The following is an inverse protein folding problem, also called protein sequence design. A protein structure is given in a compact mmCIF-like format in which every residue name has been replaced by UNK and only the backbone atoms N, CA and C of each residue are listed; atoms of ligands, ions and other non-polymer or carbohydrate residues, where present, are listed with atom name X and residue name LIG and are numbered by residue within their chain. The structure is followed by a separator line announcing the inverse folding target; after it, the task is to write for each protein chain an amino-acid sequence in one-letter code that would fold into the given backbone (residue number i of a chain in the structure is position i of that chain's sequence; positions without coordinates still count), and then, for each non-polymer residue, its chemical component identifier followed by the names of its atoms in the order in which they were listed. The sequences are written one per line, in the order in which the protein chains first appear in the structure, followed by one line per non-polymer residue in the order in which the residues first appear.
data_IF_359541977151
#
_entry.id   IF_359541977151
#
_cell.length_a   1.000
_cell.length_b   1.000
_cell.length_c   1.000
_cell.angle_alpha   90.00
_cell.angle_beta   90.00
_cell.angle_gamma   90.00
#
_symmetry.space_group_name_H-M   'P 1'
#
loop_
_entity.id
_entity.type
_entity.pdbx_description
1 polymer ?
#
# COMPACT_ATOMS: atom_id res chain seq x y z
N UNK A 1 17.07 -14.94 -15.63
CA UNK A 1 16.60 -14.56 -16.63
C UNK A 1 15.07 -14.61 -16.34
N UNK A 2 14.14 -14.23 -15.01
CA UNK A 2 12.86 -14.09 -14.53
C UNK A 2 12.35 -13.02 -15.82
N UNK A 3 12.41 -12.09 -15.81
CA UNK A 3 12.09 -11.16 -16.92
C UNK A 3 12.44 -11.58 -18.46
N UNK A 4 12.02 -11.04 -19.55
CA UNK A 4 11.95 -11.09 -20.79
C UNK A 4 12.40 -9.72 -21.60
N UNK A 5 12.38 -8.37 -20.18
CA UNK A 5 13.17 -7.21 -20.32
C UNK A 5 14.10 -7.30 -19.28
N UNK A 6 14.98 -5.58 -19.74
CA UNK A 6 15.70 -5.44 -18.33
C UNK A 6 15.30 -4.45 -17.59
N UNK A 7 15.15 -4.60 -16.37
CA UNK A 7 14.96 -3.64 -15.31
C UNK A 7 16.57 -2.60 -15.07
N UNK A 8 17.02 -1.40 -15.14
CA UNK A 8 17.24 -0.74 -15.28
C UNK A 8 18.12 -0.56 -14.14
N UNK A 9 19.47 -0.56 -13.81
CA UNK A 9 20.19 -0.92 -13.01
C UNK A 9 20.13 -1.88 -12.18
N UNK A 10 19.14 -2.93 -12.73
CA UNK A 10 19.34 -4.14 -11.73
C UNK A 10 20.15 -4.86 -10.90
N UNK A 11 21.26 -4.35 -11.26
CA UNK A 11 22.91 -4.95 -10.69
C UNK A 11 22.80 -4.77 -9.62
N UNK A 12 22.13 -3.06 -9.13
CA UNK A 12 22.66 -2.17 -7.88
C UNK A 12 21.51 -1.65 -7.15
N UNK A 13 20.00 -2.67 -7.67
CA UNK A 13 19.22 -2.05 -6.94
C UNK A 13 19.09 -3.66 -5.90
N UNK A 14 19.17 -3.19 -4.28
CA UNK A 14 19.04 -4.37 -3.37
C UNK A 14 17.76 -4.05 -2.68
N UNK A 15 17.48 -5.29 -2.28
CA UNK A 15 16.25 -5.83 -1.28
C UNK A 15 15.76 -4.83 -0.37
N UNK A 16 16.91 -4.17 0.43
CA UNK A 16 16.53 -2.92 1.36
C UNK A 16 16.07 -1.45 0.36
N UNK A 17 16.72 -1.33 -0.95
CA UNK A 17 16.36 -0.48 -1.67
C UNK A 17 14.94 0.04 -2.10
N UNK A 18 14.03 -1.64 -2.26
CA UNK A 18 12.78 -2.01 -2.68
C UNK A 18 12.00 -1.51 -0.99
N UNK A 19 12.35 -2.04 -0.34
CA UNK A 19 11.41 -2.05 0.76
C UNK A 19 11.34 -0.24 1.32
N UNK A 20 12.68 0.45 1.45
CA UNK A 20 12.53 1.57 1.31
C UNK A 20 12.06 3.02 0.53
N UNK A 21 11.46 2.37 -0.54
CA UNK A 21 11.21 3.23 -1.78
C UNK A 21 12.18 4.07 -2.28
N UNK A 22 13.18 3.59 -2.72
CA UNK A 22 14.52 4.09 -2.83
C UNK A 22 15.21 3.28 -4.27
N UNK A 23 14.69 2.68 -4.82
CA UNK A 23 15.03 1.46 -6.23
C UNK A 23 15.13 2.46 -6.98
N UNK A 24 14.80 3.54 -7.37
CA UNK A 24 15.39 4.44 -8.75
C UNK A 24 14.24 3.39 -9.97
N UNK A 25 13.32 2.66 -9.72
CA UNK A 25 12.50 1.82 -10.79
C UNK A 25 11.52 2.76 -11.20
N UNK A 26 10.68 2.76 -12.50
CA UNK A 26 9.83 3.57 -12.90
C UNK A 26 8.57 3.04 -12.45
N UNK A 27 7.74 4.01 -12.11
CA UNK A 27 6.84 3.67 -11.75
C UNK A 27 4.96 3.06 -12.70
N UNK A 28 4.60 2.18 -12.46
CA UNK A 28 3.51 1.62 -13.55
C UNK A 28 2.15 2.55 -12.78
N UNK A 29 2.20 2.89 -11.77
CA UNK A 29 0.94 3.77 -11.34
C UNK A 29 1.10 5.25 -11.69
N UNK A 30 1.75 5.26 -11.88
CA UNK A 30 1.73 6.79 -12.95
C UNK A 30 2.15 6.57 -14.40
N UNK A 31 2.35 5.77 -14.66
CA UNK A 31 2.48 5.38 -16.44
C UNK A 31 0.59 5.75 -16.93
N UNK A 32 1.10 6.54 -17.88
CA UNK A 32 0.13 7.16 -18.92
C UNK A 32 -1.02 5.90 -19.26
N UNK A 33 -0.08 4.58 -20.17
CA UNK A 33 -0.40 3.55 -20.84
C UNK A 33 -1.28 2.50 -19.94
N UNK A 34 -0.75 2.87 -19.07
CA UNK A 34 -1.55 1.70 -17.48
C UNK A 34 -2.81 2.60 -16.86
N UNK A 35 -2.80 3.82 -16.80
CA UNK A 35 -3.86 4.24 -16.49
C UNK A 35 -4.82 4.28 -17.23
N UNK A 36 -4.66 4.39 -18.65
CA UNK A 36 -5.75 4.26 -19.51
C UNK A 36 -6.32 2.81 -19.96
N UNK A 37 -5.71 1.70 -19.88
CA UNK A 37 -5.74 0.31 -20.17
C UNK A 37 -6.83 -0.10 -18.32
N UNK A 38 -6.23 0.06 -17.47
CA UNK A 38 -7.01 0.22 -15.98
C UNK A 38 -8.28 0.96 -16.22
N UNK A 39 -8.51 2.38 -17.02
CA UNK A 39 -9.78 2.68 -17.05
C UNK A 39 -10.61 2.45 -18.20
N UNK A 40 -9.85 1.80 -19.34
CA UNK A 40 -10.90 1.10 -20.48
C UNK A 40 -11.19 -0.47 -20.22
N UNK A 41 -10.17 -0.96 -19.17
CA UNK A 41 -11.21 -2.41 -18.33
C UNK A 41 -10.60 -2.29 -17.31
N UNK A 42 -11.12 -2.03 -16.27
CA UNK A 42 -11.28 -1.66 -14.71
C UNK A 42 -11.04 -3.83 -14.18
N UNK A 43 -11.69 -4.22 -14.60
CA UNK A 43 -11.88 -5.79 -14.31
C UNK A 43 -10.43 -6.67 -14.75
N UNK A 44 -9.66 -6.21 -15.73
CA UNK A 44 -8.45 -6.84 -16.13
C UNK A 44 -7.87 -7.53 -15.26
N UNK A 45 -7.19 -8.61 -14.99
CA UNK A 45 -6.47 -9.58 -14.49
C UNK A 45 -4.68 -9.44 -15.00
N UNK A 46 -4.05 -8.85 -13.73
CA UNK A 46 -2.85 -8.46 -14.34
C UNK A 46 -1.79 -9.25 -13.95
N UNK A 47 -0.79 -9.92 -14.72
CA UNK A 47 0.60 -10.38 -14.09
C UNK A 47 1.29 -9.07 -14.07
N UNK A 48 1.75 -9.73 -12.50
CA UNK A 48 2.83 -9.28 -11.49
C UNK A 48 4.00 -8.46 -12.44
N UNK A 49 4.25 -9.36 -13.98
CA UNK A 49 5.51 -9.09 -14.75
C UNK A 49 4.95 -7.93 -15.56
N UNK A 50 3.83 -7.97 -15.75
CA UNK A 50 3.39 -6.88 -17.08
C UNK A 50 3.12 -5.54 -15.83
N UNK A 51 2.98 -5.28 -14.72
CA UNK A 51 3.40 -3.85 -14.17
C UNK A 51 4.44 -3.85 -14.04
N UNK A 52 5.28 -4.61 -14.04
CA UNK A 52 6.87 -4.00 -14.22
C UNK A 52 7.17 -3.62 -15.11
N UNK A 53 6.97 -4.18 -15.97
CA UNK A 53 7.12 -3.73 -17.54
C UNK A 53 6.35 -2.48 -18.11
N UNK A 54 5.24 -2.17 -17.70
CA UNK A 54 4.73 -0.86 -17.33
C UNK A 54 5.71 0.32 -17.04
N UNK A 55 6.15 0.13 -15.67
CA UNK A 55 7.39 1.06 -14.98
C UNK A 55 8.39 1.34 -15.68
N UNK A 56 8.95 -0.15 -16.31
CA UNK A 56 9.93 -0.05 -16.75
C UNK A 56 10.17 0.35 -18.64
N UNK A 57 9.33 0.62 -19.19
CA UNK A 57 8.59 1.34 -20.04
C UNK A 57 8.03 2.92 -20.16
N UNK A 58 8.11 2.73 -18.90
CA UNK A 58 7.30 4.58 -18.75
C UNK A 58 8.22 5.68 -19.02
N UNK A 59 7.79 6.33 -19.80
CA UNK A 59 7.74 7.47 -20.28
C UNK A 59 7.97 8.60 -18.80
N UNK A 60 6.67 8.31 -18.25
CA UNK A 60 6.67 9.64 -17.46
C UNK A 60 7.19 9.75 -16.36
N UNK A 61 7.82 8.22 -15.71
CA UNK A 61 8.68 7.88 -14.51
C UNK A 61 9.73 7.45 -14.81
N UNK A 62 10.84 7.74 -15.48
CA UNK A 62 12.16 6.96 -16.09
C UNK A 62 12.85 6.77 -14.38
N UNK A 63 13.53 5.27 -14.64
CA UNK A 63 14.47 4.93 -14.18
C UNK A 63 15.61 5.84 -13.66
N UNK A 64 16.24 5.84 -12.44
CA UNK A 64 17.11 6.77 -11.81
C UNK A 64 18.00 5.92 -11.10
N UNK A 65 19.28 6.22 -11.05
CA UNK A 65 20.45 4.95 -10.09
C UNK A 65 19.61 5.19 -8.65
N UNK A 66 19.32 4.46 -8.10
CA UNK A 66 19.28 3.39 -6.37
C UNK A 66 19.99 4.72 -5.35
N UNK A 67 19.04 4.45 -4.21
CA UNK A 67 19.40 5.53 -3.11
C UNK A 67 19.37 6.72 -3.21
N UNK A 68 18.98 7.44 -4.31
CA UNK A 68 19.42 8.58 -4.80
C UNK A 68 18.58 9.57 -4.45
N UNK A 69 17.07 8.91 -4.12
CA UNK A 69 16.16 9.91 -4.02
C UNK A 69 14.84 8.78 -3.25
N UNK A 70 14.17 9.19 -2.69
CA UNK A 70 12.64 8.50 -2.18
C UNK A 70 11.44 8.67 -3.28
N UNK A 71 11.02 7.63 -3.87
CA UNK A 71 9.85 7.73 -4.60
C UNK A 71 8.84 6.49 -4.22
N UNK A 72 7.64 6.82 -3.27
CA UNK A 72 7.04 6.18 -3.52
C UNK A 72 6.08 5.04 -4.81
N UNK A 73 6.69 3.61 -4.85
CA UNK A 73 6.36 3.11 -5.81
C UNK A 73 6.32 1.40 -5.28
N UNK A 74 4.66 1.22 -6.42
CA UNK A 74 4.12 0.14 -6.14
C UNK A 74 5.04 -1.01 -7.04
N UNK A 75 5.61 -0.60 -7.65
CA UNK A 75 6.20 -1.78 -8.13
C UNK A 75 7.64 -2.09 -6.97
N UNK A 76 8.01 -1.73 -6.39
CA UNK A 76 8.72 -1.82 -5.64
C UNK A 76 8.00 -3.49 -5.20
N UNK A 77 6.52 -3.45 -4.26
CA UNK A 77 6.31 -4.37 -3.51
C UNK A 77 5.90 -5.44 -4.42
N UNK A 78 5.64 -4.87 -5.77
CA UNK A 78 5.26 -5.88 -6.85
C UNK A 78 6.31 -6.93 -6.82
N UNK A 79 7.75 -6.28 -6.94
CA UNK A 79 8.81 -7.16 -7.12
C UNK A 79 9.15 -8.11 -6.24
N UNK A 80 9.27 -7.44 -4.69
CA UNK A 80 8.90 -8.06 -3.37
C UNK A 80 7.95 -9.33 -3.46
N UNK A 81 6.84 -9.20 -3.84
CA UNK A 81 6.09 -10.37 -4.32
C UNK A 81 6.46 -11.26 -4.97
N UNK A 82 7.21 -10.90 -5.96
CA UNK A 82 7.99 -11.91 -6.95
C UNK A 82 9.09 -12.64 -6.32
N UNK A 83 9.89 -11.99 -5.56
CA UNK A 83 11.07 -12.87 -4.97
C UNK A 83 10.31 -13.71 -3.52
N UNK A 84 9.27 -13.16 -2.78
CA UNK A 84 8.26 -14.03 -2.07
C UNK A 84 8.25 -15.50 -2.85
N UNK A 85 7.12 -15.67 -4.04
CA UNK A 85 7.37 -16.84 -4.45
C UNK A 85 8.17 -17.23 -5.36
N UNK A 86 9.40 -16.92 -5.63
CA UNK A 86 10.66 -17.40 -6.10
C UNK A 86 11.32 -18.09 -4.90
N UNK A 87 11.64 -17.46 -4.08
CA UNK A 87 12.48 -17.96 -2.94
C UNK A 87 11.38 -19.18 -2.13
N UNK A 88 10.04 -18.87 -2.09
CA UNK A 88 9.43 -20.43 -1.37
C UNK A 88 8.74 -21.30 -2.12
N UNK A 89 8.97 -20.80 -3.39
CA UNK A 89 8.00 -21.81 -4.18
C UNK A 89 6.28 -21.80 -3.87
N UNK A 90 5.78 -21.29 -3.07
CA UNK A 90 4.85 -20.75 -2.81
C UNK A 90 3.74 -19.86 -3.22
N UNK A 91 2.62 -19.51 -3.44
CA UNK A 91 2.42 -17.96 -3.98
C UNK A 91 1.96 -17.03 -2.71
N UNK A 92 2.01 -15.63 -2.82
CA UNK A 92 2.15 -14.86 -2.42
C UNK A 92 1.10 -14.73 -1.42
N UNK A 93 -0.24 -15.11 -1.70
CA UNK A 93 -1.37 -15.78 -0.86
C UNK A 93 -1.07 -16.75 0.32
N UNK A 94 -0.35 -17.58 0.00
CA UNK A 94 -0.30 -18.46 0.84
C UNK A 94 0.95 -18.05 1.52
N UNK A 95 1.86 -17.29 1.65
CA UNK A 95 2.74 -16.78 2.80
C UNK A 95 2.15 -15.56 2.95
N UNK A 96 1.58 -15.19 3.02
CA UNK A 96 0.91 -13.80 3.90
C UNK A 96 -0.33 -15.07 4.66
N UNK A 97 -0.97 -15.50 4.34
CA UNK A 97 -1.90 -16.61 5.13
C UNK A 97 -1.04 -17.13 6.35
N UNK A 98 0.26 -17.42 5.68
CA UNK A 98 1.10 -18.84 6.84
C UNK A 98 1.29 -17.82 7.72
N UNK A 99 1.85 -16.89 7.03
CA UNK A 99 3.01 -16.12 8.02
C UNK A 99 2.58 -14.97 8.80
N UNK A 100 1.52 -14.69 8.42
CA UNK A 100 0.91 -13.26 8.95
C UNK A 100 -0.70 -13.51 9.65
N UNK A 101 -1.87 -13.86 8.82
CA UNK A 101 -3.09 -13.98 9.08
C UNK A 101 -3.25 -15.15 9.90
N UNK A 102 -2.81 -16.65 9.88
CA UNK A 102 -2.86 -17.31 10.39
C UNK A 102 -2.11 -17.42 12.17
N UNK A 103 -0.87 -17.09 12.33
CA UNK A 103 -0.29 -16.57 13.60
C UNK A 103 -0.77 -15.86 14.00
N UNK A 104 -1.45 -14.67 13.83
CA UNK A 104 -1.78 -13.46 14.02
C UNK A 104 -3.09 -13.95 14.30
N UNK A 105 -4.03 -14.87 13.65
CA UNK A 105 -5.53 -14.84 14.25
C UNK A 105 -6.63 -14.16 13.08
N UNK A 106 -5.75 -13.48 12.10
CA UNK A 106 -6.89 -12.45 11.72
C UNK A 106 -7.68 -12.93 10.51
N UNK A 107 -9.28 -13.34 11.14
CA UNK A 107 -10.09 -14.13 11.00
C UNK A 107 -10.44 -13.64 9.76
N UNK A 108 -10.49 -12.21 9.60
CA UNK A 108 -11.67 -10.81 8.27
C UNK A 108 -10.68 -10.55 7.63
N UNK A 109 -9.23 -10.85 7.49
CA UNK A 109 -8.17 -10.68 6.46
C UNK A 109 -7.98 -11.71 5.50
N UNK A 110 -7.95 -11.33 4.14
CA UNK A 110 -7.40 -12.21 3.51
C UNK A 110 -7.04 -11.69 1.76
N UNK A 111 -5.96 -12.22 1.36
CA UNK A 111 -5.51 -11.73 -0.13
C UNK A 111 -6.71 -12.13 -1.34
N UNK A 112 -7.39 -11.28 -1.69
CA UNK A 112 -8.04 -10.96 -2.88
C UNK A 112 -7.77 -11.94 -4.21
N UNK A 113 -8.06 -12.71 -4.78
CA UNK A 113 -8.15 -13.60 -6.07
C UNK A 113 -8.79 -12.79 -7.44
N UNK A 114 -10.06 -11.98 -6.85
CA UNK A 114 -10.82 -11.78 -7.47
C UNK A 114 -11.46 -10.20 -7.07
N UNK A 115 -12.59 -9.54 -7.50
CA UNK A 115 -12.95 -8.04 -7.02
C UNK A 115 -14.10 -8.86 -5.98
N UNK A 116 -14.20 -10.07 -5.95
CA UNK A 116 -15.59 -9.91 -4.86
C UNK A 116 -15.21 -9.76 -3.79
N UNK A 117 -16.13 -9.26 -2.77
CA UNK A 117 -15.97 -8.42 -1.66
C UNK A 117 -16.73 -9.83 -0.62
N UNK A 118 -16.06 -10.52 0.55
CA UNK A 118 -16.60 -11.30 1.22
C UNK A 118 -17.73 -10.31 2.28
N UNK A 119 -18.60 -10.85 2.37
CA UNK A 119 -19.85 -10.84 2.89
C UNK A 119 -19.52 -10.77 4.89
N UNK A 120 -20.05 -9.89 5.88
CA UNK A 120 -20.47 -8.36 5.57
C UNK A 120 -19.08 -7.10 5.08
N UNK A 121 -19.76 -6.65 4.24
CA UNK A 121 -17.93 -5.61 3.46
C UNK A 121 -18.65 -4.59 3.47
N UNK A 122 -18.02 -3.56 4.28
CA UNK A 122 -18.64 -1.89 3.81
C UNK A 122 -18.39 -1.97 2.05
N UNK A 123 -19.52 -1.08 1.80
CA UNK A 123 -19.29 -0.25 0.46
C UNK A 123 -18.58 0.16 0.21
N UNK A 124 -17.89 0.52 -0.95
CA UNK A 124 -17.01 1.26 -1.30
C UNK A 124 -17.24 2.67 -2.23
N UNK A 125 -17.53 3.49 -2.73
CA UNK A 125 -17.80 4.53 -3.35
C UNK A 125 -17.27 5.92 -3.64
N UNK A 126 -17.61 6.06 -5.44
CA UNK A 126 -17.10 7.14 -6.23
C UNK A 126 -18.04 8.06 -6.12
N UNK A 127 -17.23 9.70 -6.19
CA UNK A 127 -18.96 10.42 -6.63
C UNK A 127 -18.26 10.67 -7.99
N UNK A 128 -19.10 10.52 -9.05
CA UNK A 128 -19.17 11.07 -10.32
C UNK A 128 -19.91 12.28 -10.78
N UNK A 129 -18.73 13.41 -10.50
CA UNK A 129 -18.85 14.58 -10.84
C UNK A 129 -19.58 15.49 -12.32
N UNK A 130 -19.47 14.58 -12.77
CA UNK A 130 -19.90 14.60 -14.68
C UNK A 130 -21.52 14.26 -14.50
N UNK A 131 -22.00 13.58 -13.36
CA UNK A 131 -23.42 12.97 -13.27
C UNK A 131 -23.81 13.34 -11.95
N UNK A 132 -23.27 13.98 -11.37
CA UNK A 132 -24.01 14.22 -9.81
C UNK A 132 -24.78 12.78 -8.96
N UNK A 133 -23.91 11.41 -9.13
CA UNK A 133 -24.04 10.33 -8.85
C UNK A 133 -23.19 9.78 -7.77
N UNK A 134 -23.56 8.72 -6.64
CA UNK A 134 -22.57 8.06 -5.87
C UNK A 134 -22.83 6.93 -6.82
N UNK A 135 -21.58 6.43 -6.99
CA UNK A 135 -21.28 4.92 -6.96
C UNK A 135 -20.75 3.98 -6.38
N UNK A 136 -21.40 3.29 -6.47
CA UNK A 136 -20.70 1.75 -5.54
C UNK A 136 -19.51 1.51 -6.65
N UNK A 137 -18.69 1.32 -5.86
CA UNK A 137 -16.94 0.96 -6.81
C UNK A 137 -16.40 -0.23 -6.06
N UNK A 138 -17.31 -0.52 -5.03
CA UNK A 138 -16.32 -2.04 -3.95
C UNK A 138 -15.95 -3.22 -4.99
N UNK A 139 -16.49 -3.40 -5.92
CA UNK A 139 -16.04 -4.36 -6.75
C UNK A 139 -15.64 -3.43 -8.29
N UNK A 140 -15.10 -2.18 -8.47
CA UNK A 140 -14.83 -2.04 -9.82
C UNK A 140 -13.50 -2.25 -10.32
N UNK A 141 -12.89 -2.82 -9.99
CA UNK A 141 -11.49 -2.86 -10.21
C UNK A 141 -10.81 -4.71 -9.38
N UNK A 142 -10.24 -4.90 -10.42
CA UNK A 142 -9.15 -6.03 -10.22
C UNK A 142 -8.12 -6.04 -8.98
N UNK A 143 -8.22 -6.52 -7.97
CA UNK A 143 -7.11 -6.92 -6.94
C UNK A 143 -5.73 -7.01 -7.66
N UNK A 144 -5.64 -7.65 -8.48
CA UNK A 144 -4.49 -8.03 -9.13
C UNK A 144 -3.27 -6.70 -9.52
N UNK A 145 -3.98 -5.46 -9.78
CA UNK A 145 -3.66 -4.15 -10.27
C UNK A 145 -2.68 -3.95 -9.26
N UNK A 146 -3.26 -4.08 -7.77
CA UNK A 146 -2.20 -3.74 -6.37
C UNK A 146 -1.49 -4.86 -5.91
N UNK A 147 -1.93 -6.48 -5.84
CA UNK A 147 -1.58 -7.25 -5.53
C UNK A 147 -0.52 -7.57 -4.31
N UNK A 148 0.47 -7.65 -4.20
CA UNK A 148 1.31 -7.47 -3.61
C UNK A 148 1.94 -6.10 -2.34
N UNK A 149 1.32 -4.66 -3.52
CA UNK A 149 1.38 -3.50 -2.93
C UNK A 149 0.65 -3.06 -1.92
N UNK A 150 -1.07 -3.68 -2.45
CA UNK A 150 -2.02 -3.21 -1.98
C UNK A 150 -3.43 -3.61 -1.62
N UNK A 151 -3.32 -5.61 -2.07
CA UNK A 151 -4.72 -5.38 -2.80
C UNK A 151 -5.33 -6.45 -1.51
N UNK A 152 -4.64 -6.07 -0.39
CA UNK A 152 -5.07 -7.22 0.95
C UNK A 152 -6.82 -6.61 1.76
N UNK A 153 -7.56 -7.55 1.81
CA UNK A 153 -8.36 -7.20 2.50
C UNK A 153 -8.52 -7.42 4.01
N UNK A 154 -9.45 -6.39 4.66
CA UNK A 154 -9.11 -6.52 5.98
C UNK A 154 -10.42 -6.14 7.00
N UNK A 155 -10.19 -5.49 8.09
CA UNK A 155 -11.31 -4.73 9.12
C UNK A 155 -10.19 -4.33 10.01
N UNK A 156 -11.36 -3.34 10.60
CA UNK A 156 -10.90 -2.29 11.47
C UNK A 156 -10.34 -2.76 13.09
N UNK A 157 -10.68 -4.03 13.06
CA UNK A 157 -10.35 -5.06 14.38
C UNK A 157 -9.21 -5.60 14.20
N UNK A 158 -9.05 -6.26 12.86
CA UNK A 158 -7.59 -7.12 12.86
C UNK A 158 -6.44 -6.20 12.21
N UNK A 159 -6.84 -5.12 11.64
CA UNK A 159 -6.06 -4.18 11.78
C UNK A 159 -5.53 -3.45 12.99
N UNK A 160 -6.32 -3.72 14.11
CA UNK A 160 -5.55 -3.17 15.12
C UNK A 160 -4.54 -4.43 15.87
N UNK A 161 -4.95 -5.55 15.53
CA UNK A 161 -4.09 -6.97 15.93
C UNK A 161 -3.07 -6.08 15.06
N UNK A 162 -2.74 -6.41 13.67
CA UNK A 162 -1.60 -5.97 12.78
C UNK A 162 -1.03 -5.02 13.24
N UNK A 163 -1.17 -4.01 13.13
CA UNK A 163 -0.46 -2.63 13.75
C UNK A 163 0.25 -2.64 14.80
N UNK A 164 -0.21 -3.23 16.20
CA UNK A 164 0.34 -4.00 17.35
C UNK A 164 1.63 -4.77 17.04
N UNK A 165 1.14 -5.89 16.19
CA UNK A 165 2.44 -6.88 15.50
C UNK A 165 3.40 -6.18 15.18
N UNK A 166 2.68 -5.20 14.08
CA UNK A 166 4.15 -4.85 13.40
C UNK A 166 4.68 -3.75 14.14
N UNK A 167 4.28 -2.93 14.72
CA UNK A 167 4.91 -1.85 15.94
C UNK A 167 5.93 -2.69 16.99
N UNK A 168 5.58 -3.58 17.07
CA UNK A 168 6.01 -4.35 18.11
C UNK A 168 7.16 -5.64 17.82
N UNK A 169 6.89 -5.57 16.54
CA UNK A 169 8.21 -6.36 15.23
C UNK A 169 8.03 -8.13 15.90
N UNK A 170 6.47 -8.86 16.31
CA UNK A 170 6.22 -9.92 16.59
C UNK A 170 6.63 -10.95 15.79
N UNK A 171 6.46 -10.77 15.08
CA UNK A 171 6.49 -11.69 13.79
C UNK A 171 7.90 -11.95 12.79
N UNK A 172 8.46 -10.77 13.46
CA UNK A 172 10.74 -11.10 12.67
C UNK A 172 11.36 -10.25 14.01
N UNK A 173 12.47 -10.65 13.59
CA UNK A 173 13.77 -10.62 14.72
C UNK A 173 13.91 -9.30 15.30
N UNK A 174 14.61 -9.45 16.38
CA UNK A 174 14.49 -7.80 17.25
C UNK A 174 15.44 -7.07 16.17
N UNK A 175 17.09 -7.58 15.56
CA UNK A 175 17.79 -7.36 14.56
C UNK A 175 16.66 -6.57 13.36
N UNK A 176 15.78 -7.57 12.48
CA UNK A 176 14.99 -7.18 11.82
C UNK A 176 13.90 -6.03 11.74
N UNK A 177 13.57 -5.52 12.60
CA UNK A 177 12.92 -4.84 13.56
C UNK A 177 13.64 -3.69 13.59
N UNK A 178 14.75 -3.36 14.29
CA UNK A 178 15.48 -2.32 14.47
C UNK A 178 16.22 -1.95 12.83
N UNK A 179 16.42 -2.76 11.60
CA UNK A 179 16.55 -2.63 10.51
C UNK A 179 15.24 -1.99 10.24
N UNK A 180 14.23 -2.50 10.34
CA UNK A 180 12.83 -1.73 9.47
C UNK A 180 12.38 -0.24 10.55
N UNK A 181 13.05 -0.28 11.21
CA UNK A 181 12.51 0.81 12.11
C UNK A 181 14.37 2.28 12.25
N UNK A 182 14.82 1.70 11.29
CA UNK A 182 15.59 3.14 10.55
C UNK A 182 15.39 3.91 9.38
N UNK A 183 14.61 4.71 9.65
CA UNK A 183 13.85 5.59 9.05
C UNK A 183 13.92 7.14 8.60
N UNK A 184 14.16 7.24 7.37
CA UNK A 184 14.12 8.22 6.52
C UNK A 184 13.52 9.02 5.62
N UNK A 185 13.95 10.63 5.96
CA UNK A 185 12.73 11.54 5.93
C UNK A 185 12.59 10.60 4.46
N UNK A 186 10.69 11.43 3.91
CA UNK A 186 10.28 11.32 2.51
C UNK A 186 9.13 11.73 2.53
N UNK A 187 9.05 12.32 1.30
CA UNK A 187 7.57 13.20 0.70
C UNK A 187 6.36 11.70 0.64
N UNK A 188 5.25 11.81 1.07
CA UNK A 188 4.29 10.89 0.55
C UNK A 188 3.33 12.06 0.13
N UNK A 189 3.20 11.94 -1.31
CA UNK A 189 2.31 13.17 -1.54
C UNK A 189 2.03 14.62 -1.13
N UNK A 190 1.48 14.72 -0.33
CA UNK A 190 1.28 16.22 0.68
C UNK A 190 1.97 16.32 1.52
N UNK A 191 2.42 15.06 2.01
CA UNK A 191 2.94 15.23 3.56
C UNK A 191 4.35 14.15 3.68
N UNK A 192 5.00 15.35 4.69
CA UNK A 192 6.50 14.26 4.81
C UNK A 192 6.33 13.91 6.31
N UNK A 193 7.00 12.48 6.11
CA UNK A 193 6.99 10.89 7.40
C UNK A 193 8.72 10.73 7.28
N UNK A 194 9.08 9.97 7.99
CA UNK A 194 10.05 9.49 8.03
C UNK A 194 9.20 7.99 7.36
N UNK A 195 9.94 7.17 6.27
CA UNK A 195 9.78 5.75 6.33
C UNK A 195 10.86 5.30 6.21
N UNK A 196 10.32 3.95 6.56
CA UNK A 196 11.31 2.64 6.65
C UNK A 196 11.47 1.44 5.93
N UNK A 197 11.04 0.10 6.32
CA UNK A 197 11.10 -0.81 5.43
C UNK A 197 9.82 -1.53 5.50
N UNK A 198 8.48 -0.83 5.00
CA UNK A 198 6.96 -1.32 4.40
C UNK A 198 6.46 -0.50 5.87
N UNK A 199 6.81 0.74 6.25
CA UNK A 199 6.40 1.13 7.47
C UNK A 199 6.67 2.79 7.82
N UNK A 200 6.18 3.60 8.04
CA UNK A 200 6.53 4.79 8.42
C UNK A 200 6.44 5.69 9.57
N UNK A 201 7.06 6.65 9.92
CA UNK A 201 6.23 7.34 10.99
C UNK A 201 5.60 8.99 10.12
N UNK A 202 4.26 8.78 10.58
CA UNK A 202 3.85 10.46 10.66
C UNK A 202 3.26 11.18 11.47
N UNK A 203 4.17 12.70 12.15
CA UNK A 203 4.21 13.09 13.21
C UNK A 203 4.73 11.84 15.03
N UNK A 204 5.26 10.99 14.92
CA UNK A 204 5.37 10.00 15.91
C UNK A 204 4.35 8.85 15.87
N UNK A 205 3.58 9.10 15.05
CA UNK A 205 2.79 7.81 14.65
C UNK A 205 3.36 6.98 14.04
N UNK A 206 3.28 5.16 14.10
CA UNK A 206 3.47 4.45 13.58
C UNK A 206 2.92 3.47 13.10
N UNK A 207 3.23 3.05 11.56
CA UNK A 207 2.26 2.17 11.39
C UNK A 207 2.51 2.48 9.27
N UNK A 208 1.30 2.50 8.76
CA UNK A 208 0.91 2.61 7.14
C UNK A 208 -0.35 3.21 7.05
N UNK A 209 -0.39 3.67 5.86
CA UNK A 209 -1.68 4.48 5.31
C UNK A 209 -1.90 3.34 3.96
N UNK A 210 -3.29 3.76 3.45
CA UNK A 210 -3.41 3.13 2.19
C UNK A 210 -4.19 3.72 1.78
N UNK A 211 -4.29 4.09 -0.11
CA UNK A 211 -5.52 4.84 -0.79
C UNK A 211 -5.72 3.47 -1.40
N UNK A 212 -6.84 2.76 -1.75
CA UNK A 212 -6.84 1.71 -2.96
C UNK A 212 -8.01 2.76 -3.74
N UNK A 213 -7.72 3.16 -4.84
CA UNK A 213 -8.70 3.47 -6.13
C UNK A 213 -9.90 4.68 -5.62
N UNK A 214 -9.09 5.31 -4.59
CA UNK A 214 -10.04 6.60 -3.58
C UNK A 214 -11.04 5.99 -3.44
N UNK A 215 -11.65 4.97 -3.52
CA UNK A 215 -12.91 4.35 -2.95
C UNK A 215 -12.67 3.93 -1.56
N UNK A 216 -11.35 3.08 -0.98
CA UNK A 216 -11.38 2.52 0.19
C UNK A 216 -9.68 3.27 0.61
N UNK A 217 -9.96 3.83 1.93
CA UNK A 217 -8.82 4.25 2.48
C UNK A 217 -8.45 3.72 3.86
N UNK A 218 -7.44 3.43 4.32
CA UNK A 218 -7.11 3.08 5.82
C UNK A 218 -5.41 3.68 5.86
N UNK A 219 -6.12 4.20 7.32
CA UNK A 219 -4.80 4.44 8.44
C UNK A 219 -4.71 3.82 9.76
N UNK A 220 -3.85 2.83 9.93
CA UNK A 220 -2.88 2.39 11.13
C UNK A 220 -1.80 1.98 11.49
N UNK A 221 -2.13 2.83 12.57
CA UNK A 221 -1.40 3.25 13.56
C UNK A 221 -1.01 3.44 14.89
N UNK A 222 0.35 3.50 15.34
CA UNK A 222 0.50 3.46 17.14
C UNK A 222 0.97 4.62 17.03
N UNK A 223 -0.12 5.45 18.42
CA UNK A 223 0.55 7.07 18.67
C UNK A 223 0.11 6.57 19.81
N UNK A 224 1.09 7.47 20.75
CA UNK A 224 1.37 7.43 22.78
C UNK A 224 0.70 6.37 22.94
N UNK A 225 0.98 5.12 22.71
CA UNK A 225 0.21 4.06 23.33
C UNK A 225 -0.60 3.22 23.24
N UNK A 226 -1.45 4.58 21.79
CA UNK A 226 -3.28 3.46 21.58
C UNK A 226 -2.61 3.67 20.10
N UNK A 227 -3.31 2.44 19.81
CA UNK A 227 -3.30 1.61 18.34
C UNK A 227 -4.50 2.05 17.87
N UNK A 228 -4.61 2.61 16.48
CA UNK A 228 -5.59 3.02 15.92
C UNK A 228 -5.66 2.61 14.64
N UNK A 229 -7.03 1.45 14.16
CA UNK A 229 -7.38 1.69 12.91
C UNK A 229 -8.44 2.32 12.39
N UNK A 230 -8.18 3.57 11.19
CA UNK A 230 -9.66 4.29 10.77
C UNK A 230 -9.74 3.57 9.08
N UNK A 231 -10.92 3.79 9.22
CA UNK A 231 -11.62 3.21 7.20
C UNK A 231 -12.38 4.12 7.34
N UNK A 232 -11.95 4.90 5.96
CA UNK A 232 -13.22 5.75 5.06
C UNK A 232 -13.29 4.88 3.46
N UNK A 233 -14.46 4.87 3.54
CA UNK A 233 -14.69 4.37 1.99
C UNK A 233 -15.84 4.75 1.01
N UNK A 234 -14.74 5.95 0.89
CA UNK A 234 -14.79 6.79 -0.46
C UNK A 234 -14.18 7.86 0.34
N UNK A 235 -14.27 9.25 -1.01
CA UNK A 235 -13.59 10.84 -0.86
C UNK A 235 -14.60 11.11 -0.85
N UNK A 236 -14.88 12.00 -0.02
CA UNK A 236 -15.93 13.21 -0.18
C UNK A 236 -14.97 14.41 -0.95
N UNK A 237 -15.38 15.16 -2.25
CA UNK A 237 -14.19 16.34 -2.55
C UNK A 237 -15.16 17.53 -1.89
N UNK A 238 -14.35 17.87 -1.09
CA UNK A 238 -14.42 19.20 -1.15
C UNK A 238 -14.06 20.53 -1.70
N UNK A 239 -14.08 21.37 -2.53
CA UNK A 239 -13.32 23.01 -2.48
C UNK A 239 -11.99 22.99 -1.79
N UNK A 240 -10.82 22.79 -2.68
CA UNK A 240 -9.70 23.48 -2.66
C UNK A 240 -8.71 22.78 -2.13
N UNK A 241 -8.72 22.00 -1.34
CA UNK A 241 -7.43 20.66 -1.06
C UNK A 241 -7.70 19.49 -1.15
N UNK A 242 -6.69 18.61 -1.95
CA UNK A 242 -6.98 17.33 -1.78
C UNK A 242 -6.58 16.64 -0.97
N UNK A 243 -7.40 16.24 -0.04
CA UNK A 243 -7.04 14.98 1.32
C UNK A 243 -6.54 13.91 0.29
N UNK A 244 -5.49 13.33 -0.15
CA UNK A 244 -5.34 12.44 -0.71
C UNK A 244 -5.80 11.02 0.47
N UNK A 245 -5.69 10.85 1.55
CA UNK A 245 -5.83 9.64 2.43
C UNK A 245 -7.03 9.77 3.24
N UNK A 246 -8.28 10.08 3.20
CA UNK A 246 -9.26 10.35 4.10
C UNK A 246 -9.34 9.81 5.34
N UNK A 247 -9.01 8.45 5.73
CA UNK A 247 -8.52 8.12 6.98
C UNK A 247 -7.42 9.03 7.90
N UNK A 248 -6.80 9.00 7.33
CA UNK A 248 -5.53 9.98 8.08
C UNK A 248 -6.29 11.44 8.37
N UNK A 249 -7.34 11.71 8.12
CA UNK A 249 -7.92 12.99 8.53
C UNK A 249 -8.64 12.75 10.02
N UNK A 250 -9.19 11.54 9.62
CA UNK A 250 -10.20 11.14 10.75
C UNK A 250 -8.95 10.73 11.73
N UNK A 251 -7.73 9.56 11.67
CA UNK A 251 -7.18 9.44 12.90
C UNK A 251 -6.97 10.68 13.64
N UNK A 252 -6.48 11.81 13.01
CA UNK A 252 -5.61 12.97 13.67
C UNK A 252 -7.08 13.81 14.51
N UNK A 253 -8.05 13.74 13.44
CA UNK A 253 -9.49 13.95 14.82
C UNK A 253 -9.97 13.11 16.01
N UNK A 254 -9.53 12.13 15.61
CA UNK A 254 -9.85 11.08 17.07
C UNK A 254 -8.98 11.21 17.50
N UNK A 255 -7.29 11.49 17.25
CA UNK A 255 -6.73 11.39 18.45
C UNK A 255 -6.95 12.64 19.33
N UNK A 256 -6.86 13.81 18.57
CA UNK A 256 -7.36 14.91 18.84
C UNK A 256 -8.66 15.04 20.47
N UNK A 257 -9.69 14.43 19.70
CA UNK A 257 -10.66 14.08 20.54
C UNK A 257 -10.41 13.57 21.57
N UNK A 258 -9.41 12.61 21.84
CA UNK A 258 -9.13 11.55 23.30
C UNK A 258 -7.87 12.55 23.86
N UNK A 259 -7.35 13.79 23.34
CA UNK A 259 -6.45 14.44 24.24
C UNK A 259 -4.88 13.99 23.84
N UNK A 260 -5.00 13.27 22.58
CA UNK A 260 -3.62 12.67 22.22
C UNK A 260 -2.95 13.90 21.25
N UNK A 261 -3.17 15.21 21.64
CA UNK A 261 -2.64 16.24 20.66
C UNK A 261 -1.24 16.23 20.59
N UNK A 262 -0.61 15.87 19.10
CA UNK A 262 0.32 16.42 18.44
C UNK A 262 0.32 18.01 18.20
N UNK A 263 1.37 18.69 18.63
CA UNK A 263 1.24 20.44 18.59
C UNK A 263 1.80 20.22 16.72
#
# INVERSE_FOLDING_TARGET
NYFDFTIPYSDSITVRNLLEMRSGMGNYSFDSKFMQDIDSNPLTKWDPKTLIQYGVESENTPAYPPDTKFEYNNGNYILLGIFIEQITDNTFADEVSERIIKPLALTNTSVPSDPSMPAPYAHGYIYDDENNELLDASTATDPSWGWAAGSINSTASDLLTWVKALVDGTLVSSTMQQERMTMQEADIEDFTVFYGLGIYSDNEAIGHGGNYSNFYTAYAFRYKNYDFATLVNGKLQQTGESVHVPARSVFWNAAQAIGLDGQ
#
